data_IF_649472844415
#
_entry.id   IF_649472844415
#
_cell.length_a   1.000
_cell.length_b   1.000
_cell.length_c   1.000
_cell.angle_alpha   90.00
_cell.angle_beta   90.00
_cell.angle_gamma   90.00
#
_symmetry.space_group_name_H-M   'P 1'
#
loop_
_entity.id
_entity.type
_entity.pdbx_description
1 polymer ?
#
# COMPACT_ATOMS: atom_id res chain seq x y z
N UNK A 1 10.39 28.07 -19.41
CA UNK A 1 9.40 26.67 -19.45
C UNK A 1 9.43 26.00 -21.05
N UNK A 2 10.72 24.70 -20.86
CA UNK A 2 10.42 23.78 -21.74
C UNK A 2 8.90 22.69 -21.31
N UNK A 3 8.31 22.85 -22.92
CA UNK A 3 7.06 21.85 -22.45
C UNK A 3 7.65 20.74 -22.50
N UNK A 4 7.26 20.25 -21.33
CA UNK A 4 7.53 19.06 -20.47
C UNK A 4 7.06 17.89 -21.68
N UNK A 5 8.59 16.78 -22.10
CA UNK A 5 7.88 15.95 -22.97
C UNK A 5 7.08 15.04 -22.23
N UNK A 6 6.17 14.20 -23.13
CA UNK A 6 5.48 13.16 -22.35
C UNK A 6 6.39 11.86 -21.51
N UNK A 7 6.64 11.80 -20.70
CA UNK A 7 8.13 11.31 -20.30
C UNK A 7 7.00 9.49 -20.61
N UNK A 8 8.35 8.33 -20.52
CA UNK A 8 7.84 7.28 -21.03
C UNK A 8 8.45 6.37 -19.58
N UNK A 9 6.93 5.65 -18.77
CA UNK A 9 7.42 5.85 -17.57
C UNK A 9 7.06 4.16 -17.24
N UNK A 10 8.16 3.42 -16.84
CA UNK A 10 7.81 1.85 -16.38
C UNK A 10 7.80 2.30 -15.38
N UNK A 11 6.39 1.41 -14.61
CA UNK A 11 6.37 0.69 -13.57
C UNK A 11 5.95 -0.63 -13.38
N UNK A 12 7.06 -0.86 -12.22
CA UNK A 12 7.23 -2.60 -12.39
C UNK A 12 6.95 -3.29 -10.68
N UNK A 13 5.47 -3.82 -10.72
CA UNK A 13 5.35 -4.48 -9.70
C UNK A 13 5.41 -6.01 -9.02
N UNK A 14 6.38 -6.44 -10.10
CA UNK A 14 6.52 -8.07 -10.61
C UNK A 14 5.21 -9.03 -10.90
N UNK A 15 4.00 -8.43 -10.33
CA UNK A 15 2.89 -9.47 -10.43
C UNK A 15 1.63 -8.44 -11.10
N UNK A 16 1.27 -8.59 -12.24
CA UNK A 16 -0.04 -7.98 -12.63
C UNK A 16 -1.47 -7.35 -11.71
N UNK A 17 -1.07 -7.97 -10.31
CA UNK A 17 -2.19 -7.76 -9.39
C UNK A 17 -1.56 -6.78 -8.81
N UNK A 18 -1.54 -5.32 -9.61
CA UNK A 18 -1.44 -3.79 -8.89
C UNK A 18 -2.32 -3.29 -7.75
N UNK A 19 -1.87 -3.17 -6.71
CA UNK A 19 -2.48 -2.12 -5.31
C UNK A 19 -3.22 -1.48 -5.96
N UNK A 20 -4.49 -0.93 -5.40
CA UNK A 20 -4.82 0.38 -5.44
C UNK A 20 -4.62 1.75 -5.90
N UNK A 21 -2.83 1.52 -4.62
CA UNK A 21 -2.48 2.67 -5.41
C UNK A 21 -1.71 3.08 -6.25
N UNK A 22 -0.87 1.85 -6.92
CA UNK A 22 -0.52 1.81 -8.19
C UNK A 22 -1.56 1.90 -9.53
N UNK A 23 -2.46 1.43 -9.30
CA UNK A 23 -3.92 1.59 -10.00
C UNK A 23 -4.12 3.04 -10.23
N UNK A 24 -4.40 3.75 -9.45
CA UNK A 24 -4.72 5.26 -9.64
C UNK A 24 -3.22 6.30 -9.89
N UNK A 25 -2.44 5.55 -9.75
CA UNK A 25 -1.31 6.69 -10.16
C UNK A 25 -0.84 6.34 -11.07
N UNK A 26 -1.11 5.04 -12.07
CA UNK A 26 -0.78 4.82 -13.25
C UNK A 26 -1.92 5.14 -14.27
N UNK A 27 -3.30 5.09 -13.84
CA UNK A 27 -4.46 6.10 -14.59
C UNK A 27 -4.20 7.67 -14.37
N UNK A 28 -3.12 8.20 -13.66
CA UNK A 28 -3.25 9.60 -13.35
C UNK A 28 -2.34 9.94 -13.83
N UNK A 29 -1.05 9.29 -13.86
CA UNK A 29 0.29 9.43 -14.97
C UNK A 29 0.16 9.07 -16.52
N UNK A 30 -1.07 8.69 -17.18
CA UNK A 30 -1.22 8.04 -18.15
C UNK A 30 -2.27 9.35 -19.17
N UNK A 31 -2.89 10.43 -18.30
CA UNK A 31 -3.23 11.59 -18.71
C UNK A 31 -2.39 12.59 -19.26
N UNK A 32 -0.71 12.37 -18.90
CA UNK A 32 0.06 13.34 -19.72
C UNK A 32 1.13 12.50 -19.89
N UNK A 33 1.57 10.73 -19.63
CA UNK A 33 2.70 10.76 -19.59
C UNK A 33 2.21 9.32 -20.82
N UNK A 34 3.45 8.27 -21.01
CA UNK A 34 3.23 7.37 -21.46
C UNK A 34 3.95 6.33 -20.79
N UNK A 35 2.79 5.36 -19.95
CA UNK A 35 2.59 4.49 -18.73
C UNK A 35 2.69 3.36 -19.36
N UNK A 36 3.93 2.32 -18.77
CA UNK A 36 4.00 0.80 -18.95
C UNK A 36 3.94 -0.11 -17.65
N UNK A 37 3.15 -0.73 -17.95
CA UNK A 37 3.22 -1.76 -16.37
C UNK A 37 3.73 -3.53 -16.39
N UNK A 38 4.83 -3.96 -16.21
CA UNK A 38 5.56 -4.57 -16.30
C UNK A 38 5.46 -5.54 -15.46
N UNK A 39 5.08 -7.06 -15.46
CA UNK A 39 5.21 -8.18 -14.67
C UNK A 39 5.23 -9.71 -15.19
N UNK A 40 4.81 -10.23 -13.86
CA UNK A 40 5.29 -11.69 -14.53
C UNK A 40 3.92 -12.78 -14.49
N UNK A 41 3.11 -12.21 -14.20
CA UNK A 41 1.24 -12.51 -14.36
C UNK A 41 1.01 -12.60 -15.95
N UNK A 42 -0.31 -13.19 -15.98
CA UNK A 42 -0.57 -12.78 -17.94
C UNK A 42 -2.47 -12.85 -17.50
N UNK A 43 -2.64 -12.95 -16.07
CA UNK A 43 -4.60 -12.22 -16.36
C UNK A 43 -4.20 -11.14 -15.39
N UNK A 44 -4.74 -10.03 -16.38
CA UNK A 44 -5.28 -8.53 -15.74
C UNK A 44 -6.53 -8.75 -15.53
N UNK A 45 -7.42 -8.64 -14.20
CA UNK A 45 -8.80 -9.08 -14.16
C UNK A 45 -9.57 -7.73 -14.29
N UNK A 46 -8.67 -6.39 -14.67
CA UNK A 46 -8.91 -5.08 -14.85
C UNK A 46 -7.86 -4.16 -15.57
N UNK A 47 -7.86 -4.14 -16.72
CA UNK A 47 -7.34 -3.00 -17.72
C UNK A 47 -7.58 -1.56 -17.34
N UNK A 48 -7.17 -1.09 -17.26
CA UNK A 48 -6.35 0.27 -17.27
C UNK A 48 -7.18 1.12 -18.44
N UNK A 49 -7.21 1.80 -18.61
CA UNK A 49 -7.24 2.68 -20.49
C UNK A 49 -5.87 3.47 -20.35
N UNK A 50 -5.46 3.53 -21.17
CA UNK A 50 -4.05 4.59 -22.09
C UNK A 50 -3.01 3.89 -21.21
N UNK A 51 -3.04 2.46 -20.48
CA UNK A 51 -1.89 2.30 -20.27
C UNK A 51 -1.34 0.59 -20.72
N UNK A 52 -0.03 0.53 -20.90
CA UNK A 52 0.42 -0.22 -21.50
C UNK A 52 1.44 -1.65 -21.03
N UNK A 53 -0.01 -3.15 -20.84
CA UNK A 53 0.75 -4.08 -20.03
C UNK A 53 1.85 -4.86 -20.59
N UNK A 54 2.79 -4.90 -20.17
CA UNK A 54 4.00 -5.93 -20.65
C UNK A 54 3.97 -7.39 -20.23
N UNK A 55 4.04 -8.51 -20.69
CA UNK A 55 4.15 -9.71 -19.86
C UNK A 55 5.21 -10.22 -20.22
N UNK A 56 6.17 -10.12 -19.13
CA UNK A 56 7.09 -10.96 -19.53
C UNK A 56 7.44 -12.80 -19.09
N UNK A 57 6.58 -13.33 -19.35
CA UNK A 57 6.30 -14.80 -18.88
C UNK A 57 5.85 -14.72 -17.91
N UNK A 58 4.47 -15.89 -17.99
CA UNK A 58 3.68 -16.43 -16.30
C UNK A 58 5.15 -16.64 -15.58
N UNK A 59 4.51 -16.60 -14.43
CA UNK A 59 4.88 -17.57 -13.17
C UNK A 59 4.31 -19.07 -13.09
N UNK A 60 2.72 -18.79 -13.55
CA UNK A 60 1.60 -20.46 -13.13
C UNK A 60 1.26 -21.34 -14.55
N UNK A 61 1.72 -20.15 -15.76
CA UNK A 61 1.65 -21.35 -17.20
C UNK A 61 3.17 -21.23 -17.71
N UNK A 62 3.31 -22.66 -17.84
CA UNK A 62 4.56 -23.10 -18.85
C UNK A 62 4.35 -22.85 -20.21
N UNK A 63 3.35 -22.95 -20.60
CA UNK A 63 2.93 -22.78 -22.13
C UNK A 63 3.26 -21.24 -22.51
N UNK A 64 2.14 -20.45 -21.51
CA UNK A 64 2.19 -18.84 -21.87
C UNK A 64 3.72 -18.38 -21.41
N UNK A 65 3.96 -18.97 -21.07
CA UNK A 65 5.74 -18.35 -20.52
C UNK A 65 6.91 -19.14 -21.80
N UNK A 66 6.66 -19.81 -22.65
CA UNK A 66 7.38 -20.22 -23.65
C UNK A 66 6.82 -19.20 -24.41
N UNK A 67 5.56 -19.00 -24.96
CA UNK A 67 5.46 -18.61 -26.15
C UNK A 67 5.72 -16.92 -25.93
N UNK A 68 5.59 -16.36 -24.77
CA UNK A 68 6.03 -14.84 -24.09
C UNK A 68 7.89 -14.91 -24.58
N UNK A 69 8.20 -15.90 -24.13
CA UNK A 69 9.37 -15.91 -24.24
C UNK A 69 10.18 -15.88 -25.46
N UNK A 70 9.30 -16.74 -26.75
CA UNK A 70 10.08 -17.09 -28.00
C UNK A 70 9.57 -15.58 -28.78
N UNK A 71 8.35 -15.19 -28.50
CA UNK A 71 8.24 -13.72 -28.86
C UNK A 71 8.93 -12.84 -28.98
N UNK A 72 9.39 -12.41 -27.51
CA UNK A 72 10.29 -11.62 -27.27
C UNK A 72 12.09 -11.94 -28.11
N UNK A 73 12.54 -13.36 -27.94
CA UNK A 73 13.31 -13.77 -28.37
C UNK A 73 13.63 -13.35 -29.99
N UNK A 74 12.59 -13.70 -30.91
CA UNK A 74 11.89 -12.99 -31.95
C UNK A 74 12.17 -11.41 -32.70
N UNK A 75 11.52 -10.78 -31.36
CA UNK A 75 12.13 -9.09 -31.49
C UNK A 75 13.07 -8.56 -31.13
N UNK A 76 13.92 -9.49 -30.45
CA UNK A 76 15.34 -9.02 -30.09
C UNK A 76 16.54 -9.62 -31.67
N UNK A 77 15.86 -10.56 -32.03
CA UNK A 77 17.29 -10.64 -33.24
C UNK A 77 16.77 -11.86 -34.23
N UNK A 78 15.55 -12.37 -33.69
CA UNK A 78 15.12 -13.67 -35.09
C UNK A 78 15.37 -14.79 -35.22
N UNK A 79 15.54 -15.34 -35.88
CA UNK A 79 15.54 -16.76 -35.71
C UNK A 79 17.37 -17.56 -35.01
N UNK A 80 18.35 -16.66 -34.94
CA UNK A 80 19.06 -16.75 -34.05
C UNK A 80 19.03 -16.65 -32.66
N UNK A 81 18.18 -15.63 -31.99
CA UNK A 81 18.11 -16.18 -30.70
C UNK A 81 16.98 -16.64 -30.21
N UNK A 82 15.92 -17.15 -30.84
CA UNK A 82 15.02 -17.82 -31.20
C UNK A 82 16.19 -19.70 -30.50
N UNK A 83 16.72 -19.68 -31.56
CA UNK A 83 17.64 -21.12 -31.17
C UNK A 83 18.38 -20.93 -29.87
N UNK A 84 19.00 -20.09 -29.83
CA UNK A 84 19.43 -19.69 -28.20
C UNK A 84 18.60 -19.77 -26.88
N UNK A 85 17.82 -18.62 -27.31
CA UNK A 85 15.96 -19.42 -26.35
C UNK A 85 15.71 -20.60 -25.78
N UNK A 86 15.75 -21.55 -26.77
CA UNK A 86 15.16 -22.55 -27.13
C UNK A 86 16.65 -23.20 -26.31
N UNK A 87 17.53 -23.37 -26.54
CA UNK A 87 18.46 -23.98 -25.83
C UNK A 87 18.25 -23.80 -23.91
N UNK A 88 18.22 -22.48 -23.75
CA UNK A 88 18.20 -22.15 -22.39
C UNK A 88 16.59 -22.62 -22.22
N UNK A 89 15.54 -22.55 -22.67
CA UNK A 89 14.29 -23.35 -22.03
C UNK A 89 14.58 -25.35 -21.76
N UNK A 90 15.54 -25.54 -22.74
CA UNK A 90 15.62 -27.02 -22.04
C UNK A 90 16.46 -27.31 -21.47
N UNK A 91 17.48 -25.95 -20.49
CA UNK A 91 17.94 -26.06 -19.24
C UNK A 91 17.64 -25.60 -18.34
N UNK A 92 16.07 -25.59 -18.28
CA UNK A 92 15.06 -25.24 -17.21
C UNK A 92 15.76 -23.53 -16.35
N UNK A 93 16.62 -22.86 -17.32
CA UNK A 93 17.40 -21.61 -16.61
C UNK A 93 15.75 -20.69 -17.17
N UNK A 94 14.61 -20.66 -16.11
CA UNK A 94 13.60 -19.41 -16.36
C UNK A 94 13.38 -18.35 -15.43
N UNK A 95 14.49 -17.88 -14.44
CA UNK A 95 14.86 -16.91 -13.97
C UNK A 95 15.61 -15.99 -15.03
N UNK A 96 16.53 -16.52 -15.89
CA UNK A 96 17.43 -15.96 -16.49
C UNK A 96 16.58 -15.85 -17.91
N UNK A 97 15.64 -16.54 -18.55
CA UNK A 97 14.62 -16.13 -19.39
C UNK A 97 13.95 -15.01 -19.16
N UNK A 98 13.30 -15.17 -17.51
CA UNK A 98 12.92 -13.66 -17.51
C UNK A 98 13.17 -12.55 -17.41
N UNK A 99 14.78 -12.38 -17.11
CA UNK A 99 15.65 -11.57 -16.99
C UNK A 99 15.59 -11.11 -18.34
N UNK A 100 16.17 -11.86 -19.33
CA UNK A 100 16.49 -11.84 -20.68
C UNK A 100 14.95 -11.15 -21.30
N UNK A 101 13.71 -11.72 -20.83
CA UNK A 101 12.65 -10.57 -21.55
C UNK A 101 12.17 -9.68 -20.53
N UNK A 102 12.48 -8.66 -19.47
CA UNK A 102 12.71 -7.75 -19.00
C UNK A 102 13.85 -7.13 -19.69
N UNK A 103 14.90 -7.39 -19.83
CA UNK A 103 15.69 -6.35 -21.00
C UNK A 103 15.32 -6.42 -22.32
N UNK A 104 14.70 -7.15 -22.74
CA UNK A 104 14.24 -7.25 -24.32
C UNK A 104 12.99 -5.80 -24.08
N UNK A 105 12.36 -6.17 -23.07
CA UNK A 105 11.10 -5.04 -22.87
C UNK A 105 11.38 -3.65 -22.04
N UNK A 106 12.58 -3.16 -21.65
CA UNK A 106 13.12 -2.33 -21.21
C UNK A 106 13.69 -1.87 -22.26
N UNK A 107 14.82 -2.41 -23.37
CA UNK A 107 15.12 -1.98 -24.47
C UNK A 107 14.59 -1.39 -25.79
N UNK A 108 13.24 -2.19 -25.89
CA UNK A 108 12.15 -1.59 -26.57
C UNK A 108 11.27 -0.47 -25.90
N UNK A 109 11.58 -0.41 -25.18
CA UNK A 109 10.49 1.05 -24.34
C UNK A 109 11.63 1.76 -24.49
N UNK A 110 12.67 1.70 -24.44
CA UNK A 110 13.32 2.83 -24.22
C UNK A 110 13.07 4.13 -22.91
N UNK A 111 12.46 3.75 -21.57
CA UNK A 111 12.11 4.55 -20.96
C UNK A 111 12.95 6.13 -20.03
N UNK A 112 12.37 6.60 -19.80
CA UNK A 112 13.06 7.62 -19.20
C UNK A 112 13.18 7.51 -17.79
N UNK A 113 11.96 6.76 -16.90
CA UNK A 113 12.28 6.23 -15.91
C UNK A 113 11.76 5.14 -15.50
N UNK A 114 12.50 4.36 -14.92
CA UNK A 114 11.94 2.91 -14.04
C UNK A 114 11.27 3.48 -12.42
N UNK A 115 10.38 3.32 -12.31
CA UNK A 115 9.83 2.85 -10.98
C UNK A 115 9.32 1.53 -10.13
N UNK A 116 10.45 0.79 -9.44
CA UNK A 116 9.83 -0.45 -8.80
C UNK A 116 9.04 -0.10 -7.44
N UNK A 117 8.70 -0.97 -7.12
CA UNK A 117 7.56 -0.96 -6.11
C UNK A 117 7.88 -1.43 -5.38
N UNK A 118 8.74 -2.36 -4.81
CA UNK A 118 9.25 -3.34 -4.10
C UNK A 118 10.83 -3.14 -3.72
N UNK A 119 11.64 -3.25 -2.43
CA UNK A 119 12.25 -3.51 -1.88
C UNK A 119 12.92 -4.97 -3.00
N UNK A 120 12.03 -5.47 -2.73
CA UNK A 120 12.31 -7.36 -3.11
C UNK A 120 11.78 -7.53 -4.97
N UNK A 121 11.85 -6.42 -5.16
CA UNK A 121 12.42 -6.45 -6.89
C UNK A 121 13.74 -5.48 -7.50
N UNK A 122 14.25 -5.41 -6.52
CA UNK A 122 15.70 -4.74 -6.79
C UNK A 122 16.73 -6.24 -7.43
N UNK A 123 16.69 -7.57 -7.44
CA UNK A 123 17.35 -8.49 -8.26
C UNK A 123 17.21 -9.03 -9.04
N UNK A 124 16.12 -7.89 -9.99
CA UNK A 124 15.17 -7.77 -11.55
C UNK A 124 16.15 -6.74 -11.93
N UNK A 125 16.53 -5.51 -11.44
CA UNK A 125 17.06 -4.30 -11.90
C UNK A 125 18.51 -4.33 -11.58
N UNK A 126 19.16 -5.23 -11.14
CA UNK A 126 20.83 -5.23 -10.62
C UNK A 126 21.81 -4.54 -11.83
N UNK A 127 21.14 -5.56 -13.25
CA UNK A 127 21.95 -5.16 -14.29
C UNK A 127 21.89 -3.51 -14.73
N UNK A 128 20.94 -3.16 -14.48
CA UNK A 128 20.35 -1.93 -15.01
C UNK A 128 20.72 -1.02 -14.03
N UNK A 129 20.64 -1.07 -12.51
CA UNK A 129 21.08 -0.09 -11.72
C UNK A 129 22.93 -0.20 -11.36
N UNK A 130 23.36 -0.86 -11.90
CA UNK A 130 24.72 -1.12 -12.28
C UNK A 130 25.40 -0.22 -13.49
N UNK A 131 24.57 -0.12 -14.29
CA UNK A 131 24.62 0.62 -15.83
C UNK A 131 24.64 2.31 -15.11
N UNK A 132 23.74 2.66 -14.61
CA UNK A 132 23.46 3.78 -14.50
C UNK A 132 23.07 5.01 -15.56
N UNK A 133 22.08 4.19 -16.43
CA UNK A 133 21.78 4.38 -17.70
C UNK A 133 20.67 5.15 -17.56
N UNK A 134 19.68 4.50 -16.79
CA UNK A 134 17.97 4.74 -16.43
C UNK A 134 18.13 4.91 -15.41
N UNK A 135 17.68 6.32 -14.50
CA UNK A 135 17.22 6.54 -13.38
C UNK A 135 16.10 5.44 -12.64
N UNK A 136 16.36 5.17 -12.12
CA UNK A 136 15.72 3.75 -11.24
C UNK A 136 14.89 4.35 -9.67
N UNK A 137 13.79 4.57 -9.79
CA UNK A 137 13.29 5.24 -8.47
C UNK A 137 12.34 4.06 -7.82
N UNK A 138 12.41 3.68 -6.31
CA UNK A 138 11.76 2.76 -5.56
C UNK A 138 10.93 3.57 -4.27
N UNK A 139 9.82 2.67 -4.68
CA UNK A 139 8.62 2.54 -3.72
C UNK A 139 9.21 2.17 -2.30
N UNK A 140 9.24 3.01 -0.94
CA UNK A 140 9.65 2.47 0.36
C UNK A 140 8.04 2.02 0.88
N UNK A 141 7.45 0.97 1.56
CA UNK A 141 6.39 0.59 2.19
C UNK A 141 6.30 -0.86 2.68
N UNK A 142 5.31 -0.61 3.80
CA UNK A 142 4.65 -1.35 5.01
C UNK A 142 6.10 -2.34 5.08
N UNK A 143 5.94 -3.95 5.48
CA UNK A 143 6.72 -4.82 5.77
C UNK A 143 8.44 -4.81 4.99
N UNK A 144 8.26 -4.53 3.78
CA UNK A 144 9.68 -4.90 3.34
C UNK A 144 10.40 -3.28 3.65
N UNK A 145 10.22 -2.88 4.08
CA UNK A 145 10.97 -1.48 4.64
C UNK A 145 10.79 -0.93 5.79
N UNK A 146 10.03 -1.54 6.70
CA UNK A 146 9.85 -1.37 8.10
C UNK A 146 10.45 -2.69 8.81
N UNK A 147 9.97 -3.35 7.94
CA UNK A 147 10.26 -4.82 9.06
C UNK A 147 11.10 -5.74 8.42
N UNK A 148 11.32 -6.54 7.68
CA UNK A 148 12.17 -6.94 6.99
C UNK A 148 13.60 -7.03 7.15
N UNK A 149 14.33 -5.51 7.14
CA UNK A 149 15.48 -5.18 6.74
C UNK A 149 15.72 -5.27 8.17
N UNK A 150 15.20 -5.24 9.52
CA UNK A 150 15.41 -4.93 10.72
C UNK A 150 15.47 -6.45 11.34
N UNK A 151 14.59 -7.06 10.45
CA UNK A 151 14.52 -8.60 11.16
C UNK A 151 15.57 -9.56 10.04
N UNK A 152 16.10 -9.45 9.61
CA UNK A 152 16.88 -10.05 8.53
C UNK A 152 18.42 -9.27 8.09
N UNK A 153 19.41 -9.85 8.63
CA UNK A 153 20.66 -9.17 8.53
C UNK A 153 21.37 -8.69 7.04
N UNK A 154 21.00 -10.08 6.44
CA UNK A 154 21.04 -10.63 4.64
C UNK A 154 20.21 -9.34 3.76
N UNK A 155 19.56 -8.96 4.45
CA UNK A 155 18.51 -8.79 3.51
C UNK A 155 19.02 -6.71 3.94
N UNK A 156 19.00 -6.91 5.33
CA UNK A 156 19.62 -5.31 5.52
C UNK A 156 20.86 -4.96 4.77
N UNK A 157 21.97 -5.89 4.51
CA UNK A 157 23.19 -5.69 3.79
C UNK A 157 22.89 -5.02 2.47
N UNK A 158 22.25 -6.49 1.75
CA UNK A 158 21.64 -6.43 0.95
C UNK A 158 21.02 -5.18 0.53
N UNK A 159 19.96 -4.60 1.07
CA UNK A 159 19.70 -3.03 0.32
C UNK A 159 20.74 -1.81 0.70
N UNK A 160 21.21 -1.81 1.71
CA UNK A 160 22.19 -1.24 1.81
C UNK A 160 23.43 -0.93 0.81
N UNK A 161 23.95 -2.11 0.01
CA UNK A 161 24.77 -2.02 -1.23
C UNK A 161 23.95 -1.55 -2.18
N UNK A 162 22.52 -1.89 -2.72
CA UNK A 162 21.57 -1.48 -3.45
C UNK A 162 21.02 -0.16 -3.44
N UNK A 163 20.53 0.39 -2.02
CA UNK A 163 20.29 2.19 -2.21
C UNK A 163 20.68 3.16 -2.87
N UNK A 164 22.58 2.85 -2.15
CA UNK A 164 23.25 4.21 -3.01
C UNK A 164 22.96 4.12 -4.88
N UNK A 165 22.86 3.12 -5.72
CA UNK A 165 22.32 2.79 -6.65
C UNK A 165 21.35 3.35 -7.38
N UNK A 166 20.15 3.81 -6.40
CA UNK A 166 18.54 4.15 -6.89
C UNK A 166 18.96 5.59 -7.26
N UNK A 167 18.59 6.13 -8.03
CA UNK A 167 17.90 7.54 -8.56
C UNK A 167 17.20 8.49 -7.47
N UNK A 168 16.44 7.63 -7.01
CA UNK A 168 14.95 8.45 -5.96
C UNK A 168 14.09 7.30 -5.34
N UNK A 169 13.43 8.01 -3.99
CA UNK A 169 12.88 6.76 -3.33
C UNK A 169 11.48 8.01 -3.21
N UNK A 170 10.59 6.67 -3.19
CA UNK A 170 9.15 7.64 -2.85
C UNK A 170 8.87 6.77 -1.48
N UNK A 171 8.58 7.54 -0.36
CA UNK A 171 7.87 7.03 0.83
C UNK A 171 6.60 7.16 0.85
N UNK A 172 5.60 6.29 1.41
CA UNK A 172 4.25 6.59 1.70
C UNK A 172 4.25 7.40 2.94
N UNK A 173 4.72 7.42 3.48
CA UNK A 173 4.74 8.26 4.82
C UNK A 173 5.66 9.32 5.15
N UNK A 174 6.04 10.27 6.19
CA UNK A 174 7.16 10.82 6.36
C UNK A 174 8.02 9.30 7.45
N UNK A 175 6.91 8.88 7.79
CA UNK A 175 7.80 7.54 9.24
C UNK A 175 8.23 6.45 8.28
N UNK A 176 8.11 6.09 7.15
CA UNK A 176 8.28 5.17 6.16
C UNK A 176 9.97 6.27 5.23
N UNK A 177 10.02 6.88 5.33
CA UNK A 177 11.13 7.79 4.98
C UNK A 177 12.17 7.80 6.05
N UNK A 178 11.80 8.13 7.37
CA UNK A 178 12.84 7.97 8.39
C UNK A 178 13.22 6.31 8.78
N UNK A 179 12.53 5.52 8.38
CA UNK A 179 13.05 4.11 8.66
C UNK A 179 13.54 3.65 7.30
N UNK A 180 13.59 4.29 6.04
CA UNK A 180 14.50 4.22 4.93
C UNK A 180 15.87 4.95 5.21
N UNK A 181 16.07 6.07 5.66
CA UNK A 181 17.35 6.30 6.52
C UNK A 181 17.63 5.81 7.39
N UNK A 182 17.51 4.72 7.67
CA UNK A 182 18.56 4.08 8.67
C UNK A 182 19.00 2.66 8.02
N UNK A 183 18.42 2.84 6.45
CA UNK A 183 19.14 1.89 5.57
C UNK A 183 19.83 2.51 4.62
N UNK A 184 19.88 3.46 4.54
CA UNK A 184 20.89 4.53 3.56
C UNK A 184 20.14 5.75 3.84
N UNK A 185 21.17 6.93 4.16
CA UNK A 185 21.16 8.05 4.23
C UNK A 185 22.12 9.41 3.47
N UNK A 186 21.78 10.01 2.52
CA UNK A 186 22.89 10.79 2.10
C UNK A 186 22.83 12.25 1.59
N UNK A 187 23.32 13.30 1.84
CA UNK A 187 23.13 14.73 1.79
C UNK A 187 22.54 14.92 0.51
N UNK A 188 22.89 13.75 -0.82
CA UNK A 188 22.68 13.86 -2.16
C UNK A 188 21.17 12.78 -2.57
N UNK A 189 20.49 12.19 -1.53
CA UNK A 189 19.73 11.39 -1.44
C UNK A 189 18.22 11.96 -1.75
N UNK A 190 17.64 11.30 -2.91
CA UNK A 190 16.74 11.84 -3.74
C UNK A 190 15.34 11.12 -2.56
N UNK A 191 14.66 11.54 -2.03
CA UNK A 191 13.63 11.31 -1.16
C UNK A 191 12.54 12.34 -1.03
N UNK A 192 11.20 11.68 -2.13
CA UNK A 192 10.02 11.92 -1.59
C UNK A 192 9.19 11.24 -1.40
N UNK A 193 8.08 12.37 -0.08
CA UNK A 193 6.89 11.93 0.79
C UNK A 193 5.98 12.32 -0.21
N UNK A 194 5.23 10.85 -0.85
CA UNK A 194 4.21 11.15 -1.50
C UNK A 194 2.86 10.35 -0.66
N UNK A 195 1.63 11.00 -0.25
CA UNK A 195 0.95 10.06 0.21
C UNK A 195 -0.20 9.44 -0.88
N UNK A 196 -1.30 8.54 -0.47
CA UNK A 196 -2.12 7.94 -1.24
C UNK A 196 -2.94 9.07 -1.46
N UNK A 197 -3.28 8.72 -2.70
CA UNK A 197 -4.45 9.64 -3.28
C UNK A 197 -5.96 8.70 -3.24
N UNK A 198 -7.29 8.95 -3.06
CA UNK A 198 -8.45 8.48 -3.03
C UNK A 198 -9.04 9.15 -4.28
N UNK A 199 -9.87 8.62 -4.74
CA UNK A 199 -11.26 8.85 -5.76
C UNK A 199 -12.23 9.40 -4.62
N UNK A 200 -12.53 10.74 -4.35
CA UNK A 200 -13.34 10.74 -3.69
C UNK A 200 -15.14 11.35 -3.81
N UNK A 201 -15.09 10.88 -5.39
CA UNK A 201 -16.76 10.80 -6.09
C UNK A 201 -17.41 9.19 -5.61
N UNK A 202 -16.48 7.75 -5.73
CA UNK A 202 -16.47 6.87 -4.92
C UNK A 202 -16.39 6.38 -3.65
N UNK A 203 -16.28 7.99 -3.13
CA UNK A 203 -16.28 7.13 -1.07
C UNK A 203 -17.22 8.97 -0.83
N UNK A 204 -18.60 8.81 -0.91
CA UNK A 204 -18.84 10.03 -0.63
C UNK A 204 -19.26 10.24 1.18
N UNK A 205 -19.26 11.50 1.67
CA UNK A 205 -19.19 11.98 2.98
C UNK A 205 -20.63 11.12 3.18
N UNK A 206 -20.52 10.59 4.22
CA UNK A 206 -22.00 10.66 4.94
C UNK A 206 -22.72 11.66 6.02
N UNK A 207 -23.51 11.89 4.97
CA UNK A 207 -24.49 13.58 5.83
C UNK A 207 -25.18 12.17 7.13
N UNK A 208 -25.51 11.40 7.35
CA UNK A 208 -26.85 10.82 8.07
C UNK A 208 -26.26 9.96 9.32
N UNK A 209 -24.81 10.43 9.69
CA UNK A 209 -24.21 9.51 10.81
C UNK A 209 -24.34 10.26 12.02
N UNK A 210 -25.08 9.03 12.85
CA UNK A 210 -25.84 9.46 14.07
C UNK A 210 -25.27 8.24 15.07
N UNK A 211 -24.73 8.92 16.57
CA UNK A 211 -24.15 7.68 17.37
C UNK A 211 -25.92 6.72 18.40
N UNK A 212 -25.59 6.04 18.02
CA UNK A 212 -26.62 4.74 18.69
C UNK A 212 -26.28 4.66 19.92
N UNK A 213 -27.24 4.06 20.85
CA UNK A 213 -26.83 3.59 22.31
C UNK A 213 -25.52 2.36 22.79
N UNK A 214 -25.56 1.39 21.62
CA UNK A 214 -25.11 0.37 21.16
C UNK A 214 -24.20 0.54 20.14
N UNK A 215 -22.59 0.94 20.52
CA UNK A 215 -21.95 1.01 19.70
C UNK A 215 -21.26 -0.02 18.85
N UNK A 216 -21.25 0.33 17.06
CA UNK A 216 -20.52 -0.62 16.18
C UNK A 216 -19.10 -0.05 15.92
N UNK A 217 -18.57 -0.52 16.19
CA UNK A 217 -17.33 -0.65 15.97
C UNK A 217 -16.66 -1.07 14.87
N UNK A 218 -15.67 -0.96 13.86
CA UNK A 218 -14.89 -1.61 12.81
C UNK A 218 -13.51 -1.58 12.45
N UNK A 219 -13.39 -2.76 12.39
CA UNK A 219 -11.45 -2.69 11.68
C UNK A 219 -11.71 -3.60 10.01
N UNK A 220 -10.75 -3.32 9.65
CA UNK A 220 -10.26 -3.64 8.32
C UNK A 220 -8.93 -4.22 8.07
N UNK A 221 -8.79 -5.45 7.95
CA UNK A 221 -7.29 -5.88 7.76
C UNK A 221 -7.51 -7.40 7.87
N UNK A 222 -5.84 -8.08 7.18
CA UNK A 222 -5.41 -9.09 7.47
C UNK A 222 -5.63 -9.83 8.57
N UNK A 223 -5.64 -10.78 9.78
CA UNK A 223 -5.13 -11.38 10.53
C UNK A 223 -3.82 -11.32 10.22
N UNK A 224 -2.76 -10.41 11.12
CA UNK A 224 -1.31 -10.32 10.94
C UNK A 224 -1.20 -9.90 12.45
N UNK A 225 0.01 -10.26 13.28
CA UNK A 225 0.14 -9.72 14.38
C UNK A 225 0.48 -7.82 14.15
N UNK A 226 0.91 -7.48 13.49
CA UNK A 226 1.28 -6.08 13.41
C UNK A 226 0.04 -5.03 13.54
N UNK A 227 -0.92 -5.66 13.05
CA UNK A 227 -2.24 -5.42 13.12
C UNK A 227 -3.21 -5.06 14.35
N UNK A 228 -2.67 -5.78 15.46
CA UNK A 228 -2.47 -5.64 17.01
C UNK A 228 -3.90 -6.28 17.91
N UNK A 229 -4.97 -6.79 16.69
CA UNK A 229 -6.14 -7.30 17.05
C UNK A 229 -6.12 -7.93 18.71
N UNK A 230 -5.16 -8.19 19.09
CA UNK A 230 -4.97 -9.41 20.15
C UNK A 230 -5.17 -8.10 21.24
N UNK A 231 -4.29 -6.59 21.02
CA UNK A 231 -4.94 -5.21 22.01
C UNK A 231 -6.30 -4.84 21.86
N UNK A 232 -7.03 -4.80 21.03
CA UNK A 232 -8.18 -4.58 20.45
C UNK A 232 -9.27 -5.37 21.09
N UNK A 233 -9.21 -6.90 21.07
CA UNK A 233 -9.82 -7.88 22.03
C UNK A 233 -9.68 -7.45 23.62
N UNK A 234 -8.21 -7.33 24.11
CA UNK A 234 -8.25 -7.09 25.34
C UNK A 234 -9.00 -5.97 25.60
N UNK A 235 -9.28 -4.04 24.94
CA UNK A 235 -9.65 -3.66 24.93
C UNK A 235 -11.22 -3.45 25.09
N UNK A 236 -12.05 -4.38 24.42
CA UNK A 236 -13.07 -5.08 24.43
C UNK A 236 -13.45 -5.94 25.70
N UNK A 237 -12.66 -6.61 26.24
CA UNK A 237 -13.02 -7.07 27.28
C UNK A 237 -12.85 -6.44 28.50
N UNK A 238 -12.27 -4.91 28.53
CA UNK A 238 -12.48 -3.54 29.56
C UNK A 238 -13.52 -3.01 29.36
N UNK A 239 -13.78 -2.87 27.99
CA UNK A 239 -15.23 -1.94 27.68
C UNK A 239 -16.66 -2.94 28.64
N UNK A 240 -16.16 -4.33 28.29
CA UNK A 240 -17.39 -5.30 28.58
C UNK A 240 -17.00 -5.20 30.04
N UNK A 241 -16.04 -5.09 31.16
CA UNK A 241 -16.35 -5.46 32.22
C UNK A 241 -16.88 -3.86 32.93
N UNK A 242 -17.05 -3.28 32.03
CA UNK A 242 -17.45 -1.61 32.66
C UNK A 242 -18.78 -1.51 31.96
N UNK A 243 -19.68 -2.32 31.18
CA UNK A 243 -20.97 -2.38 31.19
C UNK A 243 -21.05 -1.67 29.71
N UNK A 244 -19.88 -0.66 28.79
CA UNK A 244 -19.95 -0.81 27.92
C UNK A 244 -20.45 -1.53 27.08
N UNK A 245 -22.11 -1.11 26.06
CA UNK A 245 -22.88 -1.60 24.87
C UNK A 245 -21.91 -1.68 23.99
N UNK A 246 -21.47 -2.77 22.81
CA UNK A 246 -20.90 -2.58 21.84
C UNK A 246 -20.76 -3.83 20.42
N UNK A 247 -20.92 -3.72 19.47
CA UNK A 247 -20.49 -4.41 18.67
C UNK A 247 -18.92 -4.27 18.07
N UNK A 248 -18.11 -5.25 17.95
CA UNK A 248 -17.16 -4.62 16.88
C UNK A 248 -17.04 -5.89 15.53
N UNK A 249 -16.81 -5.39 14.95
CA UNK A 249 -16.91 -6.42 13.46
C UNK A 249 -15.18 -5.94 13.04
N UNK A 250 -14.36 -7.28 12.67
CA UNK A 250 -13.07 -7.28 11.84
C UNK A 250 -13.24 -8.07 11.01
N UNK A 251 -12.83 -6.98 9.77
CA UNK A 251 -13.30 -7.55 8.19
C UNK A 251 -11.65 -8.22 7.62
N UNK A 252 -11.57 -8.91 7.39
CA UNK A 252 -10.54 -10.12 6.97
C UNK A 252 -9.45 -10.45 7.92
N UNK A 253 -10.16 -10.35 9.06
CA UNK A 253 -9.99 -11.35 10.46
C UNK A 253 -9.72 -12.46 11.16
N UNK A 254 -10.35 -13.62 10.04
CA UNK A 254 -10.53 -14.60 10.22
C UNK A 254 -9.30 -15.83 9.63
N UNK A 255 -9.92 -17.03 10.60
CA UNK A 255 -8.60 -17.90 10.60
C UNK A 255 -7.56 -17.95 11.44
N UNK A 256 -7.88 -16.82 12.34
CA UNK A 256 -6.41 -16.49 13.22
C UNK A 256 -6.71 -17.07 14.58
N UNK A 257 -6.08 -18.44 14.63
CA UNK A 257 -6.27 -19.18 16.09
C UNK A 257 -5.87 -18.38 17.76
N UNK A 258 -5.30 -17.44 17.45
CA UNK A 258 -4.61 -16.58 18.86
C UNK A 258 -6.15 -15.44 18.80
N UNK A 259 -6.75 -15.30 18.20
CA UNK A 259 -7.98 -14.07 17.99
C UNK A 259 -8.96 -15.06 18.42
N UNK A 260 -8.99 -16.10 17.77
CA UNK A 260 -10.42 -16.90 18.15
C UNK A 260 -10.55 -17.38 19.96
N UNK A 261 -9.08 -17.96 19.68
CA UNK A 261 -9.01 -18.21 21.69
C UNK A 261 -9.03 -16.73 22.35
N UNK A 262 -8.27 -15.73 21.97
CA UNK A 262 -8.66 -14.88 23.45
C UNK A 262 -10.12 -14.26 22.62
N UNK A 263 -10.90 -14.40 21.61
CA UNK A 263 -12.41 -13.89 21.79
C UNK A 263 -13.26 -14.68 22.55
N UNK A 264 -12.57 -16.21 23.13
CA UNK A 264 -13.55 -17.32 23.56
C UNK A 264 -13.29 -16.86 25.45
N UNK A 265 -11.76 -16.76 25.85
CA UNK A 265 -10.93 -16.76 26.45
C UNK A 265 -11.55 -15.29 27.52
N UNK A 266 -11.89 -14.35 26.74
CA UNK A 266 -12.47 -12.68 27.06
C UNK A 266 -14.25 -12.96 27.40
N UNK A 267 -14.56 -13.86 26.70
CA UNK A 267 -16.41 -13.83 26.78
C UNK A 267 -16.75 -13.03 25.60
N UNK A 268 -16.00 -12.87 24.49
CA UNK A 268 -16.39 -11.66 23.41
C UNK A 268 -17.40 -12.18 22.28
N UNK A 269 -17.82 -14.00 22.52
CA UNK A 269 -18.60 -14.20 21.74
C UNK A 269 -19.89 -13.64 20.97
N UNK A 270 -20.40 -12.79 21.45
CA UNK A 270 -21.73 -12.56 21.41
C UNK A 270 -21.03 -10.62 20.67
N UNK A 271 -20.16 -10.24 21.30
CA UNK A 271 -20.29 -8.67 21.13
C UNK A 271 -18.70 -8.68 19.96
N UNK A 272 -18.08 -9.52 19.41
CA UNK A 272 -17.08 -9.76 18.03
C UNK A 272 -17.33 -10.26 17.27
N UNK A 273 -17.16 -10.23 16.36
CA UNK A 273 -17.30 -10.68 15.07
C UNK A 273 -16.12 -10.63 14.21
N UNK A 274 -15.77 -12.32 13.73
CA UNK A 274 -14.61 -11.61 12.47
C UNK A 274 -15.25 -12.39 11.28
N UNK A 275 -15.03 -11.30 10.19
CA UNK A 275 -15.23 -11.50 8.89
C UNK A 275 -14.08 -12.49 7.95
N UNK A 276 -14.59 -12.94 7.36
CA UNK A 276 -13.19 -12.89 5.60
C UNK A 276 -13.37 -11.81 5.17
N UNK A 277 -12.42 -11.55 4.27
CA UNK A 277 -12.12 -10.92 2.96
C UNK A 277 -13.48 -10.61 2.18
N UNK A 278 -13.70 -9.82 2.09
CA UNK A 278 -15.28 -9.04 1.36
C UNK A 278 -14.19 -7.59 0.24
N UNK A 279 -15.55 -8.28 -0.86
CA UNK A 279 -15.21 -7.04 -1.41
C UNK A 279 -15.17 -5.47 -1.47
N UNK A 280 -14.09 -4.47 -1.83
CA UNK A 280 -13.99 -3.75 -1.54
C UNK A 280 -15.35 -2.54 -1.23
N UNK A 281 -16.54 -2.47 -1.94
CA UNK A 281 -17.69 -1.68 -1.70
C UNK A 281 -18.63 -2.27 -0.94
N UNK A 282 -18.31 -3.51 -0.65
CA UNK A 282 -19.15 -4.11 1.05
C UNK A 282 -18.36 -3.11 2.10
N UNK A 283 -17.07 -3.23 2.11
CA UNK A 283 -15.69 -2.63 3.24
C UNK A 283 -16.73 -1.05 3.43
N UNK A 284 -17.16 -0.91 2.06
CA UNK A 284 -17.33 0.85 2.14
C UNK A 284 -18.70 1.11 2.75
N UNK A 285 -19.71 -0.34 2.52
CA UNK A 285 -21.43 0.58 2.75
C UNK A 285 -21.00 0.12 4.72
N UNK A 286 -20.42 -0.87 5.05
CA UNK A 286 -20.33 -1.63 6.25
C UNK A 286 -19.20 -0.24 7.19
N UNK A 287 -18.31 0.35 6.42
CA UNK A 287 -17.90 1.67 7.42
C UNK A 287 -18.73 3.08 7.16
N UNK A 288 -19.83 2.68 5.91
CA UNK A 288 -20.86 3.94 6.35
C UNK A 288 -21.99 3.49 7.63
N UNK A 289 -22.27 2.33 7.75
CA UNK A 289 -22.86 1.58 8.81
C UNK A 289 -22.33 1.99 9.78
N UNK A 290 -21.30 1.68 10.19
CA UNK A 290 -20.22 1.89 11.11
C UNK A 290 -20.47 3.19 12.40
N UNK A 291 -20.04 3.17 13.83
CA UNK A 291 -19.94 4.61 14.15
C UNK A 291 -18.86 4.98 14.65
N UNK A 292 -17.84 3.76 14.50
CA UNK A 292 -16.23 3.64 14.91
C UNK A 292 -15.34 3.28 14.38
N UNK A 293 -14.20 3.90 13.41
CA UNK A 293 -13.36 2.94 12.92
C UNK A 293 -12.08 2.51 13.79
N UNK A 294 -11.95 1.71 14.34
CA UNK A 294 -11.04 1.36 15.07
C UNK A 294 -9.18 0.74 14.49
N UNK A 295 -8.33 1.32 14.60
CA UNK A 295 -7.47 0.82 13.87
C UNK A 295 -6.13 0.58 15.18
N UNK A 296 -6.13 -0.66 15.37
CA UNK A 296 -5.23 -1.21 16.78
C UNK A 296 -3.87 -1.61 16.32
N UNK A 297 -3.03 -1.60 15.12
CA UNK A 297 -2.19 -1.66 14.77
C UNK A 297 -0.88 -1.16 15.69
N UNK A 298 0.11 -2.17 15.26
CA UNK A 298 1.62 -1.77 16.00
C UNK A 298 2.40 -1.14 14.90
N UNK A 299 2.32 -1.44 13.73
CA UNK A 299 3.06 -0.29 12.90
C UNK A 299 2.71 -0.39 11.50
N UNK A 300 2.82 0.81 10.86
CA UNK A 300 2.20 1.34 9.57
C UNK A 300 2.26 2.35 8.78
N UNK A 301 2.68 2.35 7.49
CA UNK A 301 2.75 3.83 7.16
C UNK A 301 2.14 4.67 7.05
N UNK A 302 1.15 4.87 6.18
CA UNK A 302 -0.20 5.12 6.83
C UNK A 302 -1.60 4.17 6.59
N UNK A 303 -2.05 4.03 7.28
CA UNK A 303 -3.02 3.04 6.84
C UNK A 303 -4.31 3.46 6.41
N UNK A 304 -4.66 2.86 5.05
CA UNK A 304 -5.11 3.50 4.01
C UNK A 304 -6.66 3.18 4.04
N UNK A 305 -6.99 2.40 5.00
CA UNK A 305 -8.61 2.16 5.45
C UNK A 305 -9.17 3.27 6.28
N UNK A 306 -8.08 3.86 7.38
CA UNK A 306 -7.98 5.33 7.97
C UNK A 306 -8.73 6.28 6.89
N UNK A 307 -7.59 6.62 6.20
CA UNK A 307 -8.07 7.74 5.03
C UNK A 307 -9.34 7.27 4.31
N UNK A 308 -9.86 5.86 3.99
CA UNK A 308 -11.29 5.80 3.49
C UNK A 308 -11.88 6.03 4.62
N UNK A 309 -11.71 5.78 6.00
CA UNK A 309 -12.76 6.11 6.80
C UNK A 309 -12.98 7.37 6.79
N UNK A 310 -11.68 7.93 7.09
CA UNK A 310 -12.11 9.74 7.30
C UNK A 310 -12.45 10.45 6.16
N UNK A 311 -12.47 9.85 5.15
CA UNK A 311 -13.37 9.95 3.89
C UNK A 311 -14.70 10.09 3.80
N UNK A 312 -15.32 9.05 4.17
CA UNK A 312 -16.52 8.37 4.31
C UNK A 312 -17.22 9.37 5.58
N UNK A 313 -16.21 10.23 6.53
CA UNK A 313 -16.64 10.91 7.64
C UNK A 313 -17.02 9.99 8.89
N UNK A 314 -16.30 8.68 8.96
CA UNK A 314 -16.98 7.32 10.10
C UNK A 314 -14.92 8.24 11.03
N UNK A 315 -15.65 8.32 12.31
CA UNK A 315 -15.03 8.89 13.87
C UNK A 315 -13.98 7.47 13.83
N UNK A 316 -12.89 8.13 13.64
CA UNK A 316 -11.14 7.13 13.67
C UNK A 316 -10.80 7.18 15.15
N UNK A 317 -10.91 5.73 16.02
CA UNK A 317 -9.62 5.62 17.05
C UNK A 317 -8.43 5.23 16.36
N UNK A 318 -6.97 5.58 16.48
CA UNK A 318 -6.19 4.58 16.27
C UNK A 318 -5.14 4.80 17.56
N UNK A 319 -4.31 3.63 17.22
CA UNK A 319 -2.86 3.82 17.76
C UNK A 319 -2.17 4.90 17.29
N UNK A 320 -1.23 5.57 17.57
CA UNK A 320 -0.15 6.56 16.72
C UNK A 320 1.03 5.51 16.92
N UNK A 321 1.06 4.47 15.79
CA UNK A 321 1.90 3.64 15.01
C UNK A 321 2.39 4.25 13.82
N UNK A 322 3.48 4.07 13.05
CA UNK A 322 4.46 4.20 12.07
C UNK A 322 3.85 6.14 12.08
N UNK A 323 3.00 6.41 10.46
CA UNK A 323 2.51 7.85 10.40
C UNK A 323 1.24 8.44 10.54
N UNK A 324 0.87 7.69 11.27
CA UNK A 324 -0.76 8.04 11.74
C UNK A 324 -0.46 9.69 12.48
N UNK A 325 0.39 9.73 13.30
CA UNK A 325 0.66 11.70 13.62
C UNK A 325 0.59 12.21 12.12
N UNK A 326 0.90 11.91 11.50
CA UNK A 326 0.91 12.65 10.18
C UNK A 326 -0.81 12.79 9.11
N UNK A 327 -1.69 11.94 9.30
CA UNK A 327 -2.86 11.88 9.27
C UNK A 327 -3.74 12.22 10.42
N UNK A 328 -3.61 12.10 11.45
CA UNK A 328 -4.13 12.50 12.60
C UNK A 328 -3.98 13.49 13.49
N UNK A 329 -4.63 14.31 13.79
CA UNK A 329 -3.78 15.11 14.94
C UNK A 329 -5.31 15.14 16.53
N UNK A 330 -4.48 14.52 17.25
CA UNK A 330 -5.58 14.28 18.33
C UNK A 330 -6.29 14.79 18.79
N UNK A 331 -8.09 14.88 18.98
CA UNK A 331 -9.19 15.29 19.00
C UNK A 331 -9.62 16.26 18.04
N UNK A 332 -8.69 16.51 16.76
CA UNK A 332 -9.23 17.54 15.56
C UNK A 332 -9.49 16.63 14.84
N UNK A 333 -9.13 16.04 14.19
CA UNK A 333 -9.46 14.75 12.87
C UNK A 333 -9.89 13.48 13.50
N UNK A 334 -9.04 13.25 14.85
CA UNK A 334 -9.43 11.73 15.00
C UNK A 334 -8.62 11.75 16.31
N UNK A 335 -8.96 10.42 16.84
CA UNK A 335 -8.05 10.26 18.57
C UNK A 335 -7.07 9.21 18.08
N UNK A 336 -5.73 9.43 18.93
CA UNK A 336 -4.78 8.48 18.52
C UNK A 336 -4.37 8.01 19.97
N UNK A 337 -4.33 7.04 20.83
CA UNK A 337 -3.65 6.20 21.55
C UNK A 337 -2.07 5.25 21.39
N UNK A 338 -1.54 5.56 22.45
CA UNK A 338 -0.32 4.70 22.44
C UNK A 338 -0.93 3.01 21.91
N UNK A 339 0.41 2.82 21.20
CA UNK A 339 0.20 1.28 20.80
C UNK A 339 0.76 0.04 21.50
N UNK A 340 0.34 -0.82 21.40
CA UNK A 340 0.01 -1.59 22.59
C UNK A 340 -0.50 -1.59 23.87
N UNK A 341 -1.63 -0.82 24.04
CA UNK A 341 -2.26 0.11 25.57
C UNK A 341 -3.59 -0.18 24.82
N UNK A 342 -3.98 -1.63 25.42
CA UNK A 342 -5.36 -1.97 25.45
C UNK A 342 -6.77 -0.80 26.58
N UNK A 343 -5.64 -0.01 27.50
CA UNK A 343 -6.29 0.50 28.83
C UNK A 343 -6.20 1.98 28.35
N UNK A 344 -5.86 2.39 27.68
CA UNK A 344 -5.86 3.87 27.15
C UNK A 344 -6.73 3.33 25.40
N UNK A 345 -6.85 2.43 24.65
CA UNK A 345 -8.07 2.50 23.81
C UNK A 345 -9.12 2.05 24.08
N UNK A 346 -9.56 1.41 25.84
CA UNK A 346 -10.74 1.00 26.17
C UNK A 346 -11.13 2.24 26.51
N UNK A 347 -10.29 3.62 27.00
CA UNK A 347 -10.56 4.80 27.74
C UNK A 347 -11.04 5.70 26.73
N UNK A 348 -9.98 5.76 25.69
CA UNK A 348 -10.58 6.32 24.64
C UNK A 348 -12.06 6.13 23.71
N UNK A 349 -12.18 5.17 23.48
CA UNK A 349 -13.59 4.33 23.31
C UNK A 349 -14.57 4.77 24.08
N UNK A 350 -14.29 4.96 25.30
CA UNK A 350 -15.55 5.28 26.49
C UNK A 350 -15.40 7.02 26.43
N UNK A 351 -14.76 7.87 26.25
CA UNK A 351 -14.38 9.44 26.10
C UNK A 351 -15.01 9.53 25.02
N UNK A 352 -14.86 8.55 23.93
CA UNK A 352 -15.80 8.80 22.79
C UNK A 352 -17.28 8.70 22.46
N UNK A 353 -17.96 7.49 23.52
CA UNK A 353 -19.25 7.37 23.52
C UNK A 353 -19.77 8.35 24.42
N UNK A 354 -18.93 9.31 25.58
CA UNK A 354 -19.36 10.62 25.88
C UNK A 354 -19.40 12.14 25.11
N UNK A 355 -18.86 12.04 24.19
CA UNK A 355 -18.84 13.27 23.23
C UNK A 355 -20.62 13.73 22.90
N UNK A 356 -20.68 14.37 22.38
CA UNK A 356 -21.81 14.78 21.65
C UNK A 356 -21.76 14.85 20.29
N UNK A 357 -23.04 14.74 19.21
CA UNK A 357 -23.24 14.57 18.45
C UNK A 357 -22.35 15.99 17.76
N UNK A 358 -22.38 17.14 18.34
CA UNK A 358 -21.77 18.44 17.93
C UNK A 358 -20.75 17.93 17.43
N UNK A 359 -19.92 17.71 18.67
CA UNK A 359 -18.69 17.42 19.00
C UNK A 359 -17.76 16.25 17.82
N UNK A 360 -18.69 15.23 17.69
CA UNK A 360 -18.48 14.40 16.84
C UNK A 360 -18.61 14.74 15.02
N UNK A 361 -19.19 15.30 14.81
CA UNK A 361 -19.53 16.34 13.63
C UNK A 361 -18.57 17.15 13.42
N UNK A 362 -17.79 17.82 14.14
CA UNK A 362 -16.92 18.76 13.68
C UNK A 362 -15.38 17.77 13.58
N UNK A 363 -15.08 17.14 14.20
CA UNK A 363 -13.66 15.89 14.42
C UNK A 363 -14.46 15.58 12.50
N UNK A 364 -15.54 14.71 12.45
CA UNK A 364 -16.00 14.50 10.90
C UNK A 364 -15.38 14.98 10.03
N UNK A 365 -15.94 16.54 10.21
CA UNK A 365 -15.68 17.32 8.68
C UNK A 365 -14.60 17.86 8.83
N UNK A 366 -13.35 17.58 9.67
CA UNK A 366 -12.11 18.47 9.75
C UNK A 366 -11.10 17.19 9.04
N UNK A 367 -11.57 15.44 9.39
CA UNK A 367 -10.90 14.89 8.84
C UNK A 367 -11.50 14.86 7.56
N UNK A 368 -12.56 14.76 6.97
CA UNK A 368 -13.11 14.86 5.49
C UNK A 368 -12.26 16.08 4.56
N UNK A 369 -12.35 17.14 5.67
CA UNK A 369 -11.16 18.35 4.80
C UNK A 369 -9.81 18.21 4.97
N UNK A 370 -9.27 17.68 5.60
CA UNK A 370 -7.94 16.87 5.50
C UNK A 370 -8.17 15.58 4.53
N UNK A 371 -8.53 15.16 4.09
CA UNK A 371 -8.68 14.05 2.73
C UNK A 371 -8.77 14.75 1.69
N UNK A 372 -9.71 15.60 1.85
CA UNK A 372 -9.81 16.23 0.64
C UNK A 372 -8.88 17.39 -0.06
N UNK A 373 -7.68 17.99 0.97
CA UNK A 373 -6.73 18.91 0.67
C UNK A 373 -5.29 18.10 0.21
N UNK A 374 -4.89 16.76 0.85
CA UNK A 374 -4.08 16.25 1.12
C UNK A 374 -4.00 14.73 0.27
N UNK A 375 -5.02 13.93 0.41
CA UNK A 375 -5.02 12.21 0.40
C UNK A 375 -5.96 12.29 -1.02
N UNK A 376 -5.50 13.55 -2.39
CA UNK A 376 -6.11 12.87 -3.63
C UNK A 376 -5.29 12.44 -4.60
N UNK A 377 -6.32 11.76 -5.58
CA UNK A 377 -6.02 11.58 -6.73
C UNK A 377 -4.49 12.63 -7.61
N UNK A 378 -4.67 13.57 -7.67
CA UNK A 378 -3.98 14.71 -8.18
C UNK A 378 -2.69 15.28 -7.33
N UNK A 379 -2.86 15.43 -6.16
CA UNK A 379 -1.70 15.23 -5.30
C UNK A 379 -0.85 14.22 -5.05
N UNK A 380 -1.41 13.01 -5.41
CA UNK A 380 -0.43 12.19 -5.30
C UNK A 380 0.07 11.72 -6.91
N UNK A 381 -0.11 11.93 -8.02
CA UNK A 381 0.08 12.30 -9.37
C UNK A 381 1.17 13.27 -9.42
N UNK A 382 0.59 14.12 -8.77
CA UNK A 382 1.82 15.68 -9.32
C UNK A 382 2.80 15.52 -8.18
N UNK A 383 2.71 14.71 -6.94
CA UNK A 383 4.06 14.51 -6.07
C UNK A 383 4.89 13.36 -6.79
N UNK A 384 4.32 12.36 -7.65
CA UNK A 384 5.31 11.89 -8.03
C UNK A 384 6.35 12.28 -9.76
N UNK A 385 4.76 12.43 -10.48
CA UNK A 385 5.91 13.86 -11.64
C UNK A 385 6.77 14.63 -10.98
N UNK A 386 6.70 15.16 -9.87
CA UNK A 386 8.00 16.03 -9.45
C UNK A 386 8.88 15.43 -8.94
N UNK A 387 8.56 14.01 -8.58
CA UNK A 387 9.97 12.84 -8.22
C UNK A 387 11.04 12.34 -9.21
N UNK A 388 9.98 12.33 -10.43
CA UNK A 388 10.60 11.93 -11.67
C UNK A 388 11.49 12.66 -12.70
N UNK A 389 10.49 13.68 -12.54
CA UNK A 389 11.45 15.26 -13.01
C UNK A 389 13.14 15.28 -12.21
N UNK A 390 12.52 15.19 -10.76
CA UNK A 390 14.00 15.47 -9.98
C UNK A 390 15.38 14.51 -10.23
N UNK A 391 14.62 13.13 -10.36
CA UNK A 391 15.86 12.00 -10.53
C UNK A 391 16.29 12.12 -12.21
N UNK A 392 15.52 13.12 -13.20
CA UNK A 392 16.06 13.14 -14.35
C UNK A 392 16.92 14.52 -14.94
N UNK A 393 17.26 14.93 -13.58
CA UNK A 393 18.18 15.90 -13.86
C UNK A 393 19.17 15.73 -12.77
#
# INVERSE_FOLDING_TARGET
MKSSSKLKIVIFDGSFNTTPFINRLAAGLSKKHRVYILGFNEELTTKLNNIQYIKLGSNSNNFSFIKTTLKLAWIKGGLNNILKTVKMLFKMQRKELQQQNLHIAITKIQPDCIHIQWPSVIPWFETILNEQKIPVVLSQRGYHSNVRPFVNSDNFEYLKQWYPKLAGFHSVSKAISKKGDLIYNSATKINKVVYTGLDLNEIPFSATYQKEKMLNIISVGRSHWIKGYNYALQSCKILKEKGISFKYTIVGGSGDEELLYLRKSFNLENEVVFLDKIPIYKVVEMMQEAELMLLPSIEEGIANVVVEAMAVGLPVISTNCGGMEELITHTKEGWLVATRDPEAMAQEIINFKELSQAQIDTVRKNARAKIEQQFTVDAMVKGMEELYYKVLH
#
